data_IF_536027448337
#
_entry.id   IF_536027448337
#
_cell.length_a   1.000
_cell.length_b   1.000
_cell.length_c   1.000
_cell.angle_alpha   90.00
_cell.angle_beta   90.00
_cell.angle_gamma   90.00
#
_symmetry.space_group_name_H-M   'P 1'
#
loop_
_entity.id
_entity.type
_entity.pdbx_description
1 polymer ?
#
# COMPACT_ATOMS: atom_id res chain seq x y z
N UNK A 1 17.99 6.30 -8.94
CA UNK A 1 16.52 5.62 -9.46
C UNK A 1 15.83 6.48 -8.97
N UNK A 2 14.67 7.02 -10.05
CA UNK A 2 13.81 8.01 -10.20
C UNK A 2 12.57 7.44 -9.61
N UNK A 3 12.95 8.17 -7.97
CA UNK A 3 11.35 7.41 -7.59
C UNK A 3 10.56 7.73 -7.25
N UNK A 4 10.40 8.72 -8.08
CA UNK A 4 8.98 9.49 -8.73
C UNK A 4 7.70 8.44 -9.80
N UNK A 5 9.04 7.46 -10.65
CA UNK A 5 8.06 6.62 -11.08
C UNK A 5 7.78 5.34 -10.45
N UNK A 6 8.10 4.96 -9.67
CA UNK A 6 7.79 3.52 -8.73
C UNK A 6 6.79 4.24 -7.62
N UNK A 7 6.27 5.02 -7.39
CA UNK A 7 5.22 5.58 -6.40
C UNK A 7 3.83 5.56 -6.98
N UNK A 8 4.53 6.40 -8.79
CA UNK A 8 2.98 7.02 -9.80
C UNK A 8 2.06 5.61 -9.33
N UNK A 9 2.64 4.68 -9.29
CA UNK A 9 1.56 3.37 -9.49
C UNK A 9 0.81 3.19 -8.14
N UNK A 10 1.30 3.66 -6.75
CA UNK A 10 0.89 3.48 -5.24
C UNK A 10 -0.07 4.21 -5.48
N UNK A 11 -0.48 5.40 -6.21
CA UNK A 11 -1.28 6.28 -5.75
C UNK A 11 -2.97 5.84 -5.60
N UNK A 12 -2.90 4.80 -6.26
CA UNK A 12 -4.55 3.63 -5.97
C UNK A 12 -4.68 3.82 -5.12
N UNK A 13 -3.90 3.44 -4.19
CA UNK A 13 -3.93 3.17 -2.64
C UNK A 13 -4.34 4.14 -1.72
N UNK A 14 -4.61 5.75 -2.07
CA UNK A 14 -4.50 6.87 -1.81
C UNK A 14 -6.26 7.19 -1.24
N UNK A 15 -6.21 6.98 0.10
CA UNK A 15 -7.98 6.95 0.74
C UNK A 15 -8.41 5.34 1.05
N UNK A 16 -7.49 4.59 0.64
CA UNK A 16 -8.30 2.96 0.92
C UNK A 16 -7.48 2.55 2.06
N UNK A 17 -8.08 2.18 3.11
CA UNK A 17 -7.75 1.39 4.45
C UNK A 17 -7.70 0.22 4.47
N UNK A 18 -7.24 -0.45 5.41
CA UNK A 18 -6.95 -1.78 5.46
C UNK A 18 -8.53 -2.51 6.03
N UNK A 19 -8.82 -3.27 4.82
CA UNK A 19 -10.29 -4.06 5.22
C UNK A 19 -9.88 -5.13 5.38
N UNK A 20 -9.60 -5.66 6.45
CA UNK A 20 -9.36 -7.10 6.62
C UNK A 20 -10.05 -8.61 6.18
N UNK A 21 -11.60 -8.33 5.72
CA UNK A 21 -12.04 -9.47 5.00
C UNK A 21 -12.77 -8.72 3.10
N UNK A 22 -11.92 -7.45 2.71
CA UNK A 22 -11.83 -8.04 1.64
C UNK A 22 -10.48 -8.13 1.29
N UNK A 23 -9.83 -8.03 2.20
CA UNK A 23 -7.88 -8.40 1.72
C UNK A 23 -8.41 -10.27 2.10
N UNK A 24 -8.65 -10.33 2.81
CA UNK A 24 -8.82 -11.93 2.97
C UNK A 24 -9.49 -12.75 1.81
N UNK A 25 -10.37 -12.38 1.25
CA UNK A 25 -11.21 -12.64 -0.30
C UNK A 25 -10.39 -12.56 -1.52
N UNK A 26 -9.71 -11.29 -1.82
CA UNK A 26 -8.54 -11.00 -2.68
C UNK A 26 -7.85 -12.26 -2.66
N UNK A 27 -6.83 -12.06 -1.61
CA UNK A 27 -6.26 -12.93 -1.14
C UNK A 27 -6.13 -14.77 -1.34
N UNK A 28 -7.33 -14.83 -0.93
CA UNK A 28 -8.05 -16.39 -1.41
C UNK A 28 -7.38 -16.64 -2.42
N UNK A 29 -8.61 -15.68 -3.59
CA UNK A 29 -8.60 -16.19 -4.88
C UNK A 29 -7.65 -15.72 -5.78
N UNK A 30 -6.66 -15.55 -5.08
CA UNK A 30 -5.49 -15.15 -6.21
C UNK A 30 -4.77 -16.68 -5.82
N UNK A 31 -4.70 -17.06 -4.24
CA UNK A 31 -4.15 -17.81 -4.00
C UNK A 31 -2.42 -17.33 -3.70
N UNK A 32 -2.90 -16.19 -3.06
CA UNK A 32 -1.73 -15.33 -2.39
C UNK A 32 -1.72 -15.18 -0.87
N UNK A 33 -2.45 -16.23 -0.41
CA UNK A 33 -2.41 -15.90 1.15
C UNK A 33 -1.34 -15.73 2.14
N UNK A 34 -0.36 -16.74 1.50
CA UNK A 34 0.98 -16.52 2.31
C UNK A 34 1.96 -15.34 2.30
N UNK A 35 1.58 -13.76 1.46
CA UNK A 35 1.37 -12.81 1.02
C UNK A 35 0.96 -11.85 1.98
N UNK A 36 -0.18 -12.45 2.77
CA UNK A 36 -1.09 -11.63 3.91
C UNK A 36 -0.60 -10.35 4.61
N UNK A 37 0.61 -10.78 5.07
CA UNK A 37 1.50 -9.58 5.79
C UNK A 37 2.11 -8.79 4.78
N UNK A 38 2.78 -9.18 4.31
CA UNK A 38 3.49 -8.48 3.00
C UNK A 38 2.74 -7.16 2.84
N UNK A 39 1.15 -7.56 2.18
CA UNK A 39 0.24 -6.77 1.58
C UNK A 39 -0.40 -6.06 2.38
N UNK A 40 -0.56 -6.75 3.92
CA UNK A 40 -1.11 -5.77 4.68
C UNK A 40 -0.56 -4.02 5.05
N UNK A 41 1.37 -4.90 5.19
CA UNK A 41 2.47 -3.57 5.14
C UNK A 41 2.36 -2.72 4.42
N UNK A 42 2.41 -2.91 3.05
CA UNK A 42 2.35 -2.39 1.59
C UNK A 42 1.46 -1.21 2.01
N UNK A 43 -0.43 -1.42 2.40
CA UNK A 43 -1.39 -0.67 2.26
C UNK A 43 -1.01 0.72 3.53
N UNK A 44 -0.73 -0.38 4.37
CA UNK A 44 -0.36 0.43 6.29
C UNK A 44 0.95 1.63 5.91
N UNK A 45 2.20 1.12 5.21
CA UNK A 45 2.97 2.03 5.23
C UNK A 45 2.71 3.13 4.09
N UNK A 46 2.17 2.79 2.96
CA UNK A 46 1.96 3.72 1.98
C UNK A 46 1.06 4.80 2.45
N UNK A 47 0.13 4.64 3.11
CA UNK A 47 -1.17 5.35 3.41
C UNK A 47 -0.12 5.93 4.71
N UNK A 48 1.12 5.93 5.68
CA UNK A 48 1.78 6.62 6.44
C UNK A 48 2.47 7.69 5.77
N UNK A 49 3.20 6.62 4.49
CA UNK A 49 3.77 7.82 4.00
C UNK A 49 3.25 9.19 2.98
N UNK A 50 2.04 8.44 3.00
CA UNK A 50 1.32 9.94 2.44
C UNK A 50 0.71 10.74 3.31
N UNK A 51 0.81 10.37 4.48
CA UNK A 51 0.48 11.51 5.60
C UNK A 51 1.90 12.44 5.69
N UNK A 52 3.03 11.70 5.70
CA UNK A 52 3.79 12.42 6.24
C UNK A 52 4.50 13.25 5.29
N UNK A 53 4.19 12.37 4.06
CA UNK A 53 4.86 13.59 2.80
C UNK A 53 3.84 14.43 2.40
N UNK A 54 2.13 14.80 2.64
CA UNK A 54 1.68 15.82 3.30
C UNK A 54 1.83 16.95 4.42
N UNK A 55 2.60 16.41 5.22
CA UNK A 55 2.84 17.75 6.39
C UNK A 55 3.28 18.73 5.86
N UNK A 56 2.62 19.85 6.20
CA UNK A 56 3.44 21.24 6.06
C UNK A 56 5.14 21.74 6.71
N UNK A 57 4.99 21.31 7.57
CA UNK A 57 6.36 20.99 8.15
C UNK A 57 7.03 20.08 7.95
N UNK A 58 8.26 20.13 7.37
CA UNK A 58 9.46 19.22 7.27
C UNK A 58 10.71 18.95 8.15
N UNK A 59 10.15 18.73 9.73
CA UNK A 59 11.63 18.40 9.94
C UNK A 59 12.30 17.37 10.07
N UNK A 60 13.42 17.30 10.94
CA UNK A 60 13.81 15.99 10.98
C UNK A 60 13.51 14.81 11.40
N UNK A 61 12.54 14.65 12.14
CA UNK A 61 11.62 13.48 12.40
C UNK A 61 10.82 13.05 11.55
N UNK A 62 9.97 13.99 10.49
CA UNK A 62 9.01 13.95 9.77
C UNK A 62 9.77 13.14 8.81
N UNK A 63 10.97 13.75 8.44
CA UNK A 63 12.06 13.42 7.02
C UNK A 63 12.48 11.52 7.60
N UNK A 64 12.61 11.01 8.85
CA UNK A 64 13.12 9.94 8.74
C UNK A 64 12.04 9.13 9.07
N UNK A 65 10.83 9.35 9.20
CA UNK A 65 9.36 8.59 9.28
C UNK A 65 9.12 8.47 7.78
N UNK A 66 9.63 9.41 6.92
CA UNK A 66 9.17 9.54 5.27
C UNK A 66 10.24 8.36 4.58
N UNK A 67 11.17 8.24 5.22
CA UNK A 67 12.27 7.26 5.08
C UNK A 67 12.20 5.82 5.25
N UNK A 68 12.04 5.68 6.67
CA UNK A 68 11.23 4.50 7.25
C UNK A 68 10.59 3.88 6.67
N UNK A 69 9.20 4.36 6.30
CA UNK A 69 8.53 4.02 5.25
C UNK A 69 8.63 3.50 3.76
N UNK A 70 9.15 4.40 3.11
CA UNK A 70 10.25 4.11 1.83
C UNK A 70 10.34 2.39 1.95
N UNK A 71 11.58 2.61 3.00
CA UNK A 71 12.39 1.32 3.20
C UNK A 71 11.81 0.22 3.49
N UNK A 72 10.19 0.15 3.75
CA UNK A 72 9.32 -0.52 4.83
C UNK A 72 8.85 -1.49 3.29
N UNK A 73 8.28 -0.35 2.52
CA UNK A 73 7.68 -0.58 1.18
C UNK A 73 8.17 -1.49 0.50
N UNK A 74 9.66 -1.05 0.35
CA UNK A 74 10.71 -1.62 -0.54
C UNK A 74 11.17 -3.25 0.09
N UNK A 75 11.12 -3.38 0.58
CA UNK A 75 11.49 -4.91 1.37
C UNK A 75 10.32 -5.37 1.39
N UNK A 76 9.13 -4.82 1.34
CA UNK A 76 7.69 -6.01 0.94
C UNK A 76 7.39 -5.90 -0.41
N UNK A 77 8.01 -5.56 -1.19
CA UNK A 77 7.69 -5.49 -2.71
C UNK A 77 9.18 -5.80 -3.59
N UNK A 78 9.83 -7.09 -2.41
CA UNK A 78 11.52 -7.18 -3.11
C UNK A 78 11.18 -8.57 -4.20
N UNK A 79 10.12 -9.31 -3.35
CA UNK A 79 9.99 -10.32 -3.89
C UNK A 79 8.34 -10.36 -4.36
N UNK A 80 8.15 -11.30 -5.72
CA UNK A 80 6.97 -11.49 -5.87
C UNK A 80 6.01 -10.76 -6.53
N UNK A 81 6.85 -9.43 -6.94
CA UNK A 81 6.28 -7.74 -6.73
C UNK A 81 5.12 -7.62 -7.71
N UNK A 82 5.42 -8.12 -8.64
CA UNK A 82 4.28 -8.25 -9.84
C UNK A 82 2.41 -8.96 -9.56
N UNK A 83 2.94 -10.26 -8.52
CA UNK A 83 1.89 -10.42 -7.87
C UNK A 83 0.94 -10.31 -7.08
N UNK A 84 1.77 -9.19 -5.79
CA UNK A 84 1.54 -8.34 -4.94
C UNK A 84 0.62 -7.07 -5.44
N UNK A 85 1.18 -6.45 -6.65
CA UNK A 85 0.81 -5.74 -7.42
C UNK A 85 -0.52 -5.77 -7.74
N UNK A 86 -0.70 -6.96 -8.37
CA UNK A 86 -1.96 -7.40 -9.00
C UNK A 86 -3.36 -7.65 -7.86
N UNK A 87 -2.77 -8.36 -6.96
CA UNK A 87 -3.93 -8.60 -5.73
C UNK A 87 -3.98 -7.22 -4.70
N UNK A 88 -2.69 -5.91 -4.87
CA UNK A 88 -3.51 -5.11 -4.12
C UNK A 88 -4.45 -3.87 -5.46
N UNK A 89 -4.24 -4.41 -6.42
CA UNK A 89 -5.40 -3.36 -7.52
C UNK A 89 -6.27 -4.05 -7.15
N UNK A 90 -7.06 -5.28 -7.61
CA UNK A 90 -7.73 -6.05 -6.66
C UNK A 90 -8.85 -5.68 -5.49
N UNK A 91 -7.35 -5.35 -4.32
CA UNK A 91 -8.24 -4.76 -3.32
C UNK A 91 -8.99 -3.77 -4.06
N UNK A 92 -8.14 -2.49 -3.93
CA UNK A 92 -8.30 -1.18 -4.21
C UNK A 92 -9.95 -0.88 -5.18
N UNK A 93 -9.91 -2.01 -6.10
CA UNK A 93 -11.28 -1.83 -7.18
C UNK A 93 -12.73 -2.62 -6.09
N UNK A 94 -11.96 -3.82 -5.64
CA UNK A 94 -13.06 -4.05 -4.45
C UNK A 94 -13.59 -3.23 -2.96
N UNK A 95 -12.71 -2.16 -2.39
CA UNK A 95 -12.74 -1.38 -1.28
C UNK A 95 -13.83 -0.42 -2.27
N UNK A 96 -13.06 0.14 -3.02
CA UNK A 96 -13.72 1.13 -3.53
C UNK A 96 -15.72 1.10 -4.17
N UNK A 97 -15.63 -0.33 -4.38
CA UNK A 97 -17.04 -0.30 -5.09
C UNK A 97 -17.88 -0.75 -3.43
N UNK A 98 -17.44 -1.80 -2.52
CA UNK A 98 -18.35 -1.58 -0.88
C UNK A 98 -18.75 -0.22 -1.12
N UNK A 99 -17.69 0.82 -0.93
CA UNK A 99 -17.80 2.08 0.10
C UNK A 99 -18.56 3.15 -1.17
N UNK A 100 -19.40 2.55 -2.52
CA UNK A 100 -19.64 3.59 -3.44
C UNK A 100 -21.32 3.75 -3.25
N UNK A 101 -21.62 2.18 -2.80
CA UNK A 101 -22.70 1.95 -2.37
C UNK A 101 -23.87 2.29 -1.21
N UNK A 102 -23.05 3.42 -0.68
CA UNK A 102 -23.02 3.95 0.63
C UNK A 102 -23.60 5.18 1.01
#
# INVERSE_FOLDING_TARGET
MNLYGSFSRARIFKGVELDAWILAGVLYTNGLRKYSYEIACIIINYNMLLHYSNCMLKDSFICQQIERYKKALEECLKTDKERKIIALKEYVQKYKLKYRST
#
